data_IF_057437558498
#
_entry.id   IF_057437558498
#
_cell.length_a   1.000
_cell.length_b   1.000
_cell.length_c   1.000
_cell.angle_alpha   90.00
_cell.angle_beta   90.00
_cell.angle_gamma   90.00
#
_symmetry.space_group_name_H-M   'P 1'
#
loop_
_entity.id
_entity.type
_entity.pdbx_description
1 polymer ?
#
# COMPACT_ATOMS: atom_id res chain seq x y z
N UNK A 1 -19.99 35.67 -10.55
CA UNK A 1 -19.84 34.27 -10.12
C UNK A 1 -18.63 33.22 -10.40
N UNK A 2 -17.61 32.77 -9.91
CA UNK A 2 -16.56 31.76 -10.19
C UNK A 2 -17.30 30.33 -9.72
N UNK A 3 -17.13 30.08 -11.02
CA UNK A 3 -17.40 28.40 -10.53
C UNK A 3 -16.09 28.01 -10.37
N UNK A 4 -15.63 27.82 -8.94
CA UNK A 4 -14.59 27.08 -8.39
C UNK A 4 -14.54 25.21 -9.26
N UNK A 5 -13.84 24.69 -9.95
CA UNK A 5 -13.60 23.59 -10.56
C UNK A 5 -12.81 23.21 -9.21
N UNK A 6 -13.70 22.22 -8.31
CA UNK A 6 -13.37 20.81 -7.82
C UNK A 6 -12.69 19.77 -8.86
N UNK A 7 -11.25 19.87 -9.05
CA UNK A 7 -10.51 18.63 -9.55
C UNK A 7 -10.52 17.48 -8.80
N UNK A 8 -11.84 16.56 -8.50
CA UNK A 8 -11.68 15.43 -8.08
C UNK A 8 -10.54 14.36 -8.85
N UNK A 9 -9.73 14.34 -8.70
CA UNK A 9 -8.62 13.78 -8.80
C UNK A 9 -8.71 12.49 -8.53
N UNK A 10 -9.15 11.65 -9.55
CA UNK A 10 -9.57 10.33 -9.70
C UNK A 10 -8.19 9.76 -9.50
N UNK A 11 -8.34 9.01 -8.59
CA UNK A 11 -7.32 8.13 -7.73
C UNK A 11 -6.85 7.18 -8.89
N UNK A 12 -6.08 7.24 -9.58
CA UNK A 12 -5.76 6.66 -10.97
C UNK A 12 -4.78 5.42 -10.18
N UNK A 13 -4.47 4.23 -10.54
CA UNK A 13 -3.60 3.40 -9.60
C UNK A 13 -2.28 3.61 -10.43
N UNK A 14 -1.46 4.36 -9.48
CA UNK A 14 0.10 4.08 -9.08
C UNK A 14 1.05 3.07 -9.08
N UNK A 15 2.03 3.56 -10.31
CA UNK A 15 2.95 2.00 -9.85
C UNK A 15 4.52 3.21 -10.35
N UNK A 16 5.57 2.66 -9.88
CA UNK A 16 6.77 2.98 -10.43
C UNK A 16 7.32 2.44 -11.70
N UNK A 17 8.01 3.27 -12.37
CA UNK A 17 8.47 2.63 -13.30
C UNK A 17 8.84 0.87 -13.39
N UNK A 18 8.49 0.08 -14.16
CA UNK A 18 9.32 -1.47 -13.99
C UNK A 18 10.48 -1.51 -13.94
N UNK A 19 11.06 -0.47 -14.67
CA UNK A 19 12.74 0.26 -14.69
C UNK A 19 13.09 0.52 -13.73
N UNK A 20 12.93 0.79 -12.68
CA UNK A 20 12.97 1.97 -11.52
C UNK A 20 13.54 0.49 -10.60
N UNK A 21 15.27 0.44 -10.01
CA UNK A 21 15.43 -0.13 -9.18
C UNK A 21 15.09 -0.67 -7.72
N UNK A 22 14.22 0.51 -7.17
CA UNK A 22 13.82 0.31 -5.44
C UNK A 22 12.71 -0.37 -6.60
N UNK A 23 11.66 -0.52 -7.28
CA UNK A 23 10.36 -0.84 -7.02
C UNK A 23 10.65 -2.25 -7.20
N UNK A 24 11.20 -3.22 -7.48
CA UNK A 24 11.89 -4.81 -7.44
C UNK A 24 12.05 -4.91 -5.85
N UNK A 25 12.99 -4.36 -4.80
CA UNK A 25 13.23 -3.99 -3.61
C UNK A 25 12.04 -4.05 -3.11
N UNK A 26 11.12 -3.03 -3.03
CA UNK A 26 10.07 -2.26 -2.07
C UNK A 26 9.22 -3.59 -2.27
N UNK A 27 8.91 -4.67 -3.65
CA UNK A 27 7.85 -5.38 -3.51
C UNK A 27 8.92 -7.04 -2.90
N UNK A 28 9.77 -6.92 -2.98
CA UNK A 28 10.89 -8.04 -2.14
C UNK A 28 10.30 -7.97 -0.70
N UNK A 29 10.63 -6.09 -0.46
CA UNK A 29 10.80 -6.53 1.38
C UNK A 29 9.18 -6.70 1.67
N UNK A 30 8.31 -6.50 1.05
CA UNK A 30 7.11 -6.83 1.36
C UNK A 30 6.55 -7.85 1.25
N UNK A 31 7.08 -9.19 0.15
CA UNK A 31 6.84 -10.53 0.79
C UNK A 31 7.60 -10.72 1.83
N UNK A 32 8.91 -10.34 1.82
CA UNK A 32 9.69 -10.89 3.12
C UNK A 32 9.21 -10.70 4.35
N UNK A 33 8.36 -9.06 4.73
CA UNK A 33 7.31 -8.87 5.83
C UNK A 33 6.01 -10.16 6.03
N UNK A 34 5.28 -10.50 4.81
CA UNK A 34 4.04 -11.74 5.04
C UNK A 34 4.51 -12.78 5.21
N UNK A 35 5.71 -13.12 4.48
CA UNK A 35 6.41 -14.51 4.57
C UNK A 35 6.36 -14.97 5.86
N UNK A 36 6.52 -13.96 6.66
CA UNK A 36 6.66 -13.98 8.44
C UNK A 36 5.15 -14.61 9.06
N UNK A 37 3.90 -14.02 8.44
CA UNK A 37 3.27 -13.95 9.07
C UNK A 37 1.91 -15.83 8.58
N UNK A 38 2.27 -16.65 8.98
CA UNK A 38 1.68 -17.91 8.33
C UNK A 38 0.28 -17.68 7.55
N UNK A 39 -0.42 -16.69 7.55
CA UNK A 39 -1.76 -15.90 7.47
C UNK A 39 -1.38 -15.58 5.54
N UNK A 40 -0.40 -15.11 5.70
CA UNK A 40 0.18 -14.05 4.56
C UNK A 40 1.17 -15.09 3.80
N UNK A 41 1.77 -15.94 3.93
CA UNK A 41 3.10 -16.17 3.42
C UNK A 41 2.25 -17.30 2.08
N UNK A 42 2.77 -16.82 1.07
CA UNK A 42 2.58 -17.29 0.14
C UNK A 42 1.32 -16.37 -0.72
N UNK A 43 1.12 -15.46 -0.54
CA UNK A 43 0.13 -14.39 -0.85
C UNK A 43 0.08 -13.88 -2.38
N UNK A 44 -0.69 -13.89 -3.18
CA UNK A 44 -0.13 -13.03 -4.33
C UNK A 44 -0.77 -11.63 -4.13
N UNK A 45 -0.30 -10.68 -5.51
CA UNK A 45 -1.22 -9.56 -5.26
C UNK A 45 -0.99 -8.85 -6.72
N UNK A 46 -1.67 -7.30 -6.22
CA UNK A 46 -1.75 -6.72 -7.69
C UNK A 46 -1.56 -5.02 -6.88
N UNK A 47 -0.51 -4.55 -7.71
CA UNK A 47 0.04 -3.58 -7.01
C UNK A 47 -0.94 -2.33 -7.39
N UNK A 48 -1.59 -1.95 -6.54
CA UNK A 48 -2.70 -0.37 -6.87
C UNK A 48 -2.14 0.67 -6.82
N UNK A 49 -1.49 1.17 -5.92
CA UNK A 49 -0.58 2.06 -5.64
C UNK A 49 0.38 2.09 -5.29
N UNK A 50 1.61 2.48 -5.71
CA UNK A 50 3.35 2.31 -5.13
C UNK A 50 3.52 3.89 -5.41
N UNK A 51 3.57 4.83 -4.64
CA UNK A 51 4.35 5.74 -4.49
C UNK A 51 5.67 6.01 -3.45
N UNK A 52 6.84 6.60 -4.35
CA UNK A 52 8.11 6.57 -3.45
C UNK A 52 8.82 8.35 -3.83
N UNK A 53 8.87 8.33 -2.30
CA UNK A 53 9.40 9.54 -1.77
C UNK A 53 11.12 9.78 -1.79
N UNK A 54 12.42 9.08 -2.53
CA UNK A 54 13.51 8.97 -1.99
C UNK A 54 13.70 7.73 -1.26
N UNK A 55 14.04 7.64 0.05
CA UNK A 55 14.03 6.88 0.95
C UNK A 55 12.83 6.02 1.73
N UNK A 56 11.40 6.81 1.42
CA UNK A 56 10.60 6.23 1.57
C UNK A 56 9.49 5.78 0.83
N UNK A 57 8.65 5.07 0.83
CA UNK A 57 7.39 4.78 -0.48
C UNK A 57 6.42 4.19 0.94
N UNK A 58 5.23 4.43 -0.06
CA UNK A 58 3.96 3.51 0.46
C UNK A 58 3.35 2.92 -0.84
N UNK A 59 3.05 1.86 -0.44
CA UNK A 59 2.66 0.35 -1.26
C UNK A 59 0.93 0.07 -0.69
N UNK A 60 0.35 0.23 -1.55
CA UNK A 60 -0.75 -0.49 -1.31
C UNK A 60 -1.13 -1.48 -2.56
N UNK A 61 -1.81 -2.73 -1.94
CA UNK A 61 -2.14 -3.66 -3.07
C UNK A 61 -3.67 -4.29 -2.69
N UNK A 62 -3.87 -4.85 -3.62
CA UNK A 62 -4.89 -5.89 -4.13
C UNK A 62 -4.62 -7.32 -3.71
N UNK A 63 -5.07 -7.69 -3.07
CA UNK A 63 -4.91 -9.06 -2.77
C UNK A 63 -5.31 -10.04 -3.67
N UNK A 64 -4.96 -11.13 -3.90
CA UNK A 64 -5.14 -11.80 -4.99
C UNK A 64 -4.62 -13.68 -3.79
N UNK A 65 -5.58 -14.09 -4.50
CA UNK A 65 -5.64 -15.94 -3.44
C UNK A 65 -4.06 -16.59 -3.90
N UNK A 66 -4.29 -17.33 -3.07
CA UNK A 66 -2.24 -18.31 -3.39
C UNK A 66 -2.20 -18.54 -4.80
N UNK A 67 -2.83 -18.85 -5.84
CA UNK A 67 -3.33 -19.59 -7.12
C UNK A 67 -3.09 -18.33 -7.85
N UNK A 68 -3.60 -16.84 -7.09
CA UNK A 68 -3.04 -15.71 -8.33
C UNK A 68 -4.65 -14.98 -9.09
N UNK A 69 -5.53 -15.93 -8.23
CA UNK A 69 -6.87 -15.63 -8.98
C UNK A 69 -7.41 -14.66 -7.73
N UNK A 70 -8.36 -13.82 -8.81
CA UNK A 70 -8.92 -12.91 -8.07
C UNK A 70 -10.01 -12.84 -8.07
N UNK A 71 -10.75 -13.67 -6.50
CA UNK A 71 -12.47 -14.18 -6.91
C UNK A 71 -13.30 -13.32 -6.39
N UNK A 72 -12.74 -11.90 -5.88
CA UNK A 72 -13.48 -11.10 -5.40
C UNK A 72 -13.60 -9.83 -7.12
N UNK A 73 -15.02 -9.37 -7.58
CA UNK A 73 -15.34 -8.52 -8.16
C UNK A 73 -15.71 -7.35 -7.84
N UNK A 74 -16.27 -6.09 -8.93
CA UNK A 74 -16.79 -4.98 -8.89
C UNK A 74 -16.63 -3.75 -7.08
N UNK A 75 -15.10 -3.60 -7.43
CA UNK A 75 -14.55 -2.66 -6.74
C UNK A 75 -14.07 -3.58 -5.45
N UNK A 76 -14.63 -4.66 -4.93
CA UNK A 76 -14.26 -5.40 -3.90
C UNK A 76 -12.98 -6.43 -3.80
N UNK A 77 -12.15 -5.90 -2.75
CA UNK A 77 -10.99 -6.84 -2.84
C UNK A 77 -10.48 -6.51 -1.22
N UNK A 78 -9.22 -7.78 -1.06
CA UNK A 78 -8.82 -7.51 0.02
C UNK A 78 -7.62 -6.36 -0.24
N UNK A 79 -7.60 -5.36 0.41
CA UNK A 79 -6.43 -4.33 0.00
C UNK A 79 -5.60 -4.31 1.60
N UNK A 80 -4.07 -4.37 1.01
CA UNK A 80 -2.98 -4.41 2.21
C UNK A 80 -2.34 -3.29 1.92
N UNK A 81 -1.89 -1.98 3.06
CA UNK A 81 -1.43 -1.22 3.17
C UNK A 81 -0.04 -1.32 3.78
N UNK A 82 1.10 -0.40 3.43
CA UNK A 82 2.45 -0.14 3.69
C UNK A 82 3.20 0.77 3.95
N UNK A 83 3.99 1.14 4.72
CA UNK A 83 4.92 2.27 4.77
C UNK A 83 6.64 1.55 4.74
N UNK A 84 7.12 1.79 4.00
CA UNK A 84 8.41 1.37 3.30
C UNK A 84 9.96 2.39 3.74
N UNK A 85 10.91 1.90 4.43
CA UNK A 85 12.05 2.98 4.65
C UNK A 85 13.38 2.28 3.99
N UNK A 86 14.02 2.70 2.85
CA UNK A 86 14.94 2.40 2.60
C UNK A 86 16.14 2.51 3.71
N UNK A 87 16.68 1.27 4.35
CA UNK A 87 17.57 1.49 5.31
C UNK A 87 19.25 1.09 4.48
N UNK A 88 19.41 1.49 3.17
CA UNK A 88 20.83 0.97 2.69
C UNK A 88 21.62 -0.34 3.53
N UNK A 89 21.72 -1.18 2.69
CA UNK A 89 21.40 -1.67 1.32
C UNK A 89 20.00 -2.11 0.90
N UNK A 90 19.01 -2.13 1.65
CA UNK A 90 17.28 -2.42 1.93
C UNK A 90 16.44 -2.37 2.46
N UNK A 91 15.49 -1.95 1.22
CA UNK A 91 13.85 -1.55 2.03
C UNK A 91 13.56 -2.20 3.06
N UNK A 92 13.02 -2.08 3.89
CA UNK A 92 11.64 -2.27 5.30
C UNK A 92 10.82 -2.22 5.24
N UNK A 93 9.77 -3.06 5.06
CA UNK A 93 8.27 -2.78 5.14
C UNK A 93 7.67 -2.65 6.38
N UNK A 94 6.68 -1.93 6.81
CA UNK A 94 5.95 -1.69 7.94
C UNK A 94 4.84 -2.31 7.01
N UNK A 95 3.83 -2.87 8.03
CA UNK A 95 2.51 -3.15 7.88
C UNK A 95 1.52 -2.03 8.76
N UNK A 96 0.71 -1.43 7.79
CA UNK A 96 -0.56 -0.38 7.79
C UNK A 96 -1.54 -1.04 8.12
N UNK A 97 -1.99 -2.15 7.91
CA UNK A 97 -3.46 -2.48 7.68
C UNK A 97 -3.81 -3.23 7.01
N UNK A 98 -4.94 -3.62 6.82
CA UNK A 98 -5.52 -4.32 5.55
C UNK A 98 -7.23 -4.71 6.04
N UNK A 99 -7.92 -4.72 4.90
CA UNK A 99 -9.44 -4.67 4.90
C UNK A 99 -9.55 -5.65 4.12
N UNK A 100 -11.25 -6.68 4.90
CA UNK A 100 -11.61 -7.27 3.91
C UNK A 100 -11.24 -9.16 4.06
N UNK A 101 -10.36 -9.38 5.23
CA UNK A 101 -9.81 -10.49 5.77
C UNK A 101 -10.01 -11.16 6.90
N UNK A 102 -11.03 -10.82 6.89
CA UNK A 102 -11.82 -11.81 8.71
C UNK A 102 -13.11 -12.46 7.58
N UNK A 103 -12.84 -13.71 8.39
CA UNK A 103 -14.24 -14.47 7.63
C UNK A 103 -15.83 -13.69 8.04
N UNK A 104 -15.83 -13.88 6.87
CA UNK A 104 -17.44 -12.39 7.04
C UNK A 104 -17.08 -11.44 7.12
N UNK A 105 -16.14 -10.79 6.72
CA UNK A 105 -15.75 -9.41 6.30
C UNK A 105 -16.67 -9.29 5.31
N UNK A 106 -16.81 -7.78 4.92
CA UNK A 106 -17.60 -7.09 3.81
C UNK A 106 -16.26 -6.83 3.16
N UNK A 107 -16.25 -7.61 1.55
CA UNK A 107 -15.30 -6.41 0.83
C UNK A 107 -15.66 -5.16 0.89
N UNK A 108 -15.07 -4.35 1.17
CA UNK A 108 -15.02 -3.19 1.17
C UNK A 108 -14.23 -2.39 -0.49
N UNK A 109 -14.73 -1.30 -1.18
CA UNK A 109 -14.76 -0.70 -1.76
C UNK A 109 -13.65 0.32 -1.16
N UNK A 110 -12.20 -0.28 -1.93
CA UNK A 110 -11.11 0.43 -0.70
C UNK A 110 -10.38 1.29 -1.59
N UNK A 111 -10.35 2.51 -1.33
CA UNK A 111 -9.32 3.22 -2.50
C UNK A 111 -8.23 3.86 -1.84
N UNK A 112 -7.63 3.01 -1.44
CA UNK A 112 -6.03 2.77 -0.83
C UNK A 112 -5.87 4.44 0.02
N UNK A 113 -6.90 3.98 0.88
CA UNK A 113 -6.97 5.07 2.15
C UNK A 113 -6.60 4.46 3.82
N UNK A 114 -5.75 5.10 4.52
CA UNK A 114 -5.08 4.55 5.68
C UNK A 114 -6.06 5.86 6.48
N UNK A 115 -6.86 4.94 7.32
CA UNK A 115 -7.74 5.92 8.60
C UNK A 115 -8.11 6.49 7.79
N UNK A 116 -8.82 6.54 6.67
CA UNK A 116 -10.20 7.56 5.91
C UNK A 116 -9.35 8.87 4.77
N UNK A 117 -7.72 8.42 4.78
CA UNK A 117 -7.12 9.53 4.06
C UNK A 117 -6.52 9.24 3.43
N UNK A 118 -6.49 9.28 2.13
CA UNK A 118 -5.71 9.38 0.94
C UNK A 118 -3.92 9.59 1.14
N UNK A 119 -2.88 8.92 0.54
CA UNK A 119 -1.54 8.37 0.73
C UNK A 119 -0.90 9.22 -0.58
N UNK A 120 -0.24 10.35 -0.46
CA UNK A 120 0.05 10.95 -1.74
C UNK A 120 1.33 11.53 -1.39
N UNK A 121 2.00 11.77 0.13
CA UNK A 121 3.41 12.32 0.00
C UNK A 121 4.04 11.38 0.88
N UNK A 122 5.41 11.62 1.39
CA UNK A 122 6.13 11.59 2.74
C UNK A 122 5.21 11.83 4.32
N UNK A 123 4.81 13.41 3.93
CA UNK A 123 3.99 13.52 5.30
C UNK A 123 2.59 12.77 5.27
N UNK A 124 1.72 12.02 4.43
CA UNK A 124 1.05 11.37 4.89
C UNK A 124 1.33 9.30 5.05
N UNK A 125 2.40 9.07 4.70
CA UNK A 125 3.35 8.23 5.09
C UNK A 125 3.52 8.69 6.61
N UNK A 126 3.98 9.03 7.27
CA UNK A 126 4.71 9.86 7.82
C UNK A 126 2.87 9.98 9.08
N UNK A 127 2.17 10.69 8.70
CA UNK A 127 1.11 10.71 9.41
C UNK A 127 0.03 9.06 9.71
N UNK A 128 0.42 7.99 8.78
CA UNK A 128 -0.35 6.72 8.76
C UNK A 128 0.93 5.73 9.62
N UNK A 129 2.09 6.24 9.82
CA UNK A 129 2.60 5.52 10.87
C UNK A 129 2.31 6.21 12.12
N UNK A 130 2.13 7.49 12.42
CA UNK A 130 1.67 7.73 13.69
C UNK A 130 0.55 7.44 14.24
N UNK A 131 -0.54 7.20 13.40
CA UNK A 131 -1.02 6.92 13.72
C UNK A 131 -1.53 5.23 14.18
N UNK A 132 -0.73 4.38 13.53
CA UNK A 132 -0.23 2.57 14.10
C UNK A 132 0.80 3.08 14.95
N UNK A 133 0.95 3.90 15.87
CA UNK A 133 1.60 3.93 16.61
C UNK A 133 3.22 3.87 16.32
N UNK A 134 3.73 4.07 15.66
CA UNK A 134 5.13 3.82 15.05
C UNK A 134 5.98 5.35 14.46
N UNK A 135 6.94 5.33 14.53
CA UNK A 135 7.89 6.01 14.52
C UNK A 135 8.04 6.61 13.24
N UNK A 136 8.00 8.20 12.55
CA UNK A 136 7.73 8.01 11.47
C UNK A 136 8.95 8.33 10.97
N UNK A 137 8.79 8.07 9.68
CA UNK A 137 10.74 8.00 8.72
C UNK A 137 11.33 9.60 9.09
N UNK A 138 12.70 9.84 8.88
CA UNK A 138 13.50 10.89 9.00
C UNK A 138 13.04 11.63 7.81
N UNK A 139 13.50 12.76 7.53
CA UNK A 139 13.25 13.46 6.33
C UNK A 139 14.83 13.41 5.77
N UNK A 140 15.12 12.39 5.06
CA UNK A 140 16.35 12.26 4.18
C UNK A 140 16.46 12.99 3.46
#
# INVERSE_FOLDING_TARGET
MILAVTSVTAAHARDLDKRDPDRAQILAAVHRLNDRDPNLKDYRYVVVDLLKDRDAAFLCVALAEKDGGLILTDDQAGIMTFALENRHPQWVAISLGGVGFAAGARPVQSDCVVDGRTVNTRADINAALKAKGRKPFASR
#
